data_IF_951100983523
#
_entry.id   IF_951100983523
#
_cell.length_a   1.000
_cell.length_b   1.000
_cell.length_c   1.000
_cell.angle_alpha   90.00
_cell.angle_beta   90.00
_cell.angle_gamma   90.00
#
_symmetry.space_group_name_H-M   'P 1'
#
loop_
_entity.id
_entity.type
_entity.pdbx_description
1 polymer ?
#
# COMPACT_ATOMS: atom_id res chain seq x y z
N UNK A 1 21.09 46.78 12.44
CA UNK A 1 20.23 46.36 10.93
C UNK A 1 20.33 44.79 11.51
N UNK A 2 19.07 44.69 12.43
CA UNK A 2 18.51 43.53 12.28
C UNK A 2 16.94 42.56 11.48
N UNK A 3 17.49 41.93 10.91
CA UNK A 3 16.90 40.78 10.30
C UNK A 3 16.22 40.14 11.32
N UNK A 4 14.82 40.58 11.13
CA UNK A 4 13.71 39.54 11.27
C UNK A 4 13.40 38.67 11.03
N UNK A 5 13.69 37.34 10.58
CA UNK A 5 12.87 36.40 10.52
C UNK A 5 11.64 36.11 10.73
N UNK A 6 10.51 36.08 10.14
CA UNK A 6 9.13 36.01 10.61
C UNK A 6 8.84 34.63 9.98
N UNK A 7 8.82 33.66 11.48
CA UNK A 7 8.65 32.56 11.57
C UNK A 7 7.19 32.35 11.84
N UNK A 8 6.89 31.87 10.27
CA UNK A 8 5.79 31.32 9.74
C UNK A 8 4.93 30.13 10.68
N UNK A 9 4.10 30.95 11.93
CA UNK A 9 3.70 29.29 12.41
C UNK A 9 2.05 28.56 11.70
N UNK A 10 2.75 27.42 11.37
CA UNK A 10 1.84 26.66 10.52
C UNK A 10 0.93 25.99 11.51
N UNK A 11 -0.76 26.46 11.35
CA UNK A 11 -1.21 25.81 12.22
C UNK A 11 -1.34 24.34 12.05
N UNK A 12 -1.11 23.66 12.69
CA UNK A 12 -1.07 22.14 12.62
C UNK A 12 -2.71 21.59 13.27
N UNK A 13 -2.88 20.76 12.25
CA UNK A 13 -4.14 20.04 12.72
C UNK A 13 -4.33 18.93 12.68
N UNK A 14 -4.98 18.19 13.88
CA UNK A 14 -5.18 16.42 14.06
C UNK A 14 -6.41 16.27 13.78
N UNK A 15 -6.59 15.32 13.28
CA UNK A 15 -7.69 14.21 12.53
C UNK A 15 -7.41 13.09 13.58
N UNK A 16 -8.11 12.72 14.25
CA UNK A 16 -8.33 11.29 15.23
C UNK A 16 -8.94 10.89 14.42
N UNK A 17 -8.53 9.41 14.18
CA UNK A 17 -9.52 8.62 13.25
C UNK A 17 -9.99 7.32 14.08
N UNK A 18 -10.92 6.79 13.43
CA UNK A 18 -11.91 5.36 14.20
C UNK A 18 -11.45 4.78 15.08
N UNK A 19 -10.33 4.04 14.50
CA UNK A 19 -9.20 3.30 15.72
C UNK A 19 -8.91 4.03 16.37
N UNK A 20 -8.89 5.11 16.80
CA UNK A 20 -8.17 5.83 18.33
C UNK A 20 -6.83 6.75 17.89
N UNK A 21 -6.16 6.32 16.31
CA UNK A 21 -4.85 6.93 15.86
C UNK A 21 -5.18 8.61 15.74
N UNK A 22 -4.34 9.63 15.89
CA UNK A 22 -3.79 10.52 15.13
C UNK A 22 -3.23 10.63 14.07
N UNK A 23 -4.06 11.80 13.15
CA UNK A 23 -2.99 12.06 12.11
C UNK A 23 -3.22 13.46 11.65
N UNK A 24 -1.88 14.04 12.19
CA UNK A 24 -1.23 15.57 11.77
C UNK A 24 -1.06 15.93 10.58
N UNK A 25 -2.06 16.85 10.24
CA UNK A 25 -1.76 17.44 8.51
C UNK A 25 -1.81 19.16 8.70
N UNK A 26 -1.89 19.50 7.35
CA UNK A 26 -1.83 20.63 7.19
C UNK A 26 -3.34 21.73 7.32
N UNK A 27 -4.13 20.62 7.02
CA UNK A 27 -5.86 21.44 6.69
C UNK A 27 -6.63 20.24 6.70
N UNK A 28 -7.84 20.76 7.35
CA UNK A 28 -8.80 19.57 6.92
C UNK A 28 -10.28 20.32 7.45
N UNK A 29 -10.84 19.71 6.19
CA UNK A 29 -12.40 20.01 6.04
C UNK A 29 -13.32 18.94 6.11
N UNK A 30 -14.24 19.09 6.26
CA UNK A 30 -15.79 18.37 6.26
C UNK A 30 -16.40 18.70 4.71
N UNK A 31 -17.29 17.66 4.10
CA UNK A 31 -17.70 17.67 2.84
C UNK A 31 -18.76 16.27 3.19
N UNK A 32 -20.02 16.36 2.08
CA UNK A 32 -20.89 15.44 2.02
C UNK A 32 -20.11 14.08 2.09
N UNK A 33 -19.28 14.10 1.27
CA UNK A 33 -18.40 12.51 1.04
C UNK A 33 -17.04 12.33 2.36
N UNK A 34 -17.33 13.29 2.74
CA UNK A 34 -15.83 12.62 4.04
C UNK A 34 -15.51 13.77 4.20
N UNK A 35 -14.31 13.31 5.03
CA UNK A 35 -13.18 14.53 5.67
C UNK A 35 -11.98 15.00 4.60
N UNK A 36 -11.67 16.15 4.26
CA UNK A 36 -10.51 16.29 3.16
C UNK A 36 -9.78 16.59 4.17
N UNK A 37 -7.93 16.48 3.83
CA UNK A 37 -7.38 16.99 4.64
C UNK A 37 -5.96 17.65 3.68
N UNK A 38 -5.22 18.20 3.94
CA UNK A 38 -4.38 18.51 2.98
C UNK A 38 -2.79 18.14 3.91
N UNK A 39 -1.81 17.19 3.45
CA UNK A 39 -1.05 16.64 3.74
C UNK A 39 0.26 16.87 2.67
N UNK A 40 1.40 17.94 3.26
CA UNK A 40 2.93 17.65 2.03
C UNK A 40 2.27 18.48 0.96
N UNK A 41 0.89 19.45 0.76
CA UNK A 41 1.08 19.75 -0.79
C UNK A 41 -0.22 18.53 -1.07
N UNK A 42 -0.53 17.44 -0.80
CA UNK A 42 -1.37 16.62 -1.37
C UNK A 42 -2.71 16.96 -0.60
N UNK A 43 -4.08 16.87 -0.84
CA UNK A 43 -5.34 16.83 -1.00
C UNK A 43 -5.90 15.31 -0.63
N UNK A 44 -6.44 14.81 0.61
CA UNK A 44 -6.77 13.62 0.73
C UNK A 44 -7.84 13.27 1.42
N UNK A 45 -9.12 12.73 0.71
CA UNK A 45 -10.58 12.04 1.19
C UNK A 45 -10.26 11.01 2.36
N UNK A 46 -10.99 11.24 3.37
CA UNK A 46 -11.34 10.27 3.99
C UNK A 46 -12.71 10.01 4.23
N UNK A 47 -13.08 8.52 4.39
CA UNK A 47 -14.40 8.52 4.52
C UNK A 47 -15.41 9.21 5.80
N UNK A 48 -16.60 9.49 6.31
CA UNK A 48 -16.50 10.44 7.51
C UNK A 48 -16.90 9.51 8.73
N UNK A 49 -17.09 7.98 8.39
CA UNK A 49 -17.23 6.96 9.23
C UNK A 49 -15.85 6.84 9.98
N UNK A 50 -15.09 7.10 9.09
CA UNK A 50 -13.06 6.63 9.53
C UNK A 50 -12.87 8.02 10.64
N UNK A 51 -13.29 9.14 10.56
CA UNK A 51 -12.74 10.39 11.40
C UNK A 51 -13.81 10.31 12.51
N UNK A 52 -13.32 10.55 13.69
CA UNK A 52 -13.91 11.22 14.81
C UNK A 52 -14.28 12.59 15.42
N UNK A 53 -12.37 12.94 14.88
CA UNK A 53 -12.78 14.56 15.36
C UNK A 53 -11.97 15.11 14.55
N UNK A 54 -12.39 16.53 14.13
CA UNK A 54 -10.68 17.35 13.77
C UNK A 54 -10.51 18.53 14.70
N UNK A 55 -9.21 18.53 15.19
CA UNK A 55 -9.05 19.00 16.13
C UNK A 55 -8.21 20.23 15.66
N UNK A 56 -8.39 21.71 15.87
CA UNK A 56 -7.79 22.70 15.11
C UNK A 56 -6.94 23.31 16.41
N UNK A 57 -5.31 23.61 16.50
CA UNK A 57 -4.88 24.36 17.29
C UNK A 57 -5.82 25.16 17.55
N UNK A 58 -5.99 25.74 19.07
CA UNK A 58 -6.55 27.28 18.79
C UNK A 58 -5.58 28.48 19.07
N UNK A 59 -5.18 28.70 17.90
CA UNK A 59 -4.28 29.80 18.13
C UNK A 59 -5.49 31.36 18.39
N UNK A 60 -5.05 32.29 19.66
CA UNK A 60 -5.90 32.99 19.79
C UNK A 60 -6.44 34.19 18.71
N UNK A 61 -7.74 34.60 18.61
CA UNK A 61 -7.84 35.34 17.35
C UNK A 61 -7.48 36.79 17.73
N UNK A 62 -6.31 37.25 17.30
CA UNK A 62 -5.96 38.94 17.14
C UNK A 62 -6.76 39.43 16.80
N UNK A 63 -7.10 40.59 17.50
CA UNK A 63 -8.97 41.83 17.07
C UNK A 63 -8.23 42.25 15.33
N UNK A 64 -9.29 41.97 14.59
CA UNK A 64 -8.90 43.35 13.34
C UNK A 64 -8.52 44.38 13.90
N UNK A 65 -7.32 45.47 13.13
CA UNK A 65 -7.21 46.60 12.85
C UNK A 65 -8.11 46.96 12.03
N UNK A 66 -8.84 48.00 11.51
CA UNK A 66 -9.72 48.04 9.99
C UNK A 66 -8.54 48.78 9.42
N UNK A 67 -8.20 48.30 8.37
CA UNK A 67 -7.93 49.42 7.19
C UNK A 67 -8.87 49.07 6.11
N UNK A 68 -9.56 50.05 5.93
CA UNK A 68 -9.97 50.05 3.89
C UNK A 68 -8.78 50.05 3.39
N UNK A 69 -8.77 48.88 2.58
CA UNK A 69 -8.64 49.68 1.15
C UNK A 69 -9.56 48.14 0.20
N UNK A 70 -10.10 48.65 -0.56
CA UNK A 70 -11.22 48.02 -1.76
C UNK A 70 -10.10 47.58 -2.62
N UNK A 71 -9.66 46.17 -2.03
CA UNK A 71 -8.58 44.94 -3.15
C UNK A 71 -9.55 43.77 -3.70
N UNK A 72 -10.55 44.01 -4.27
CA UNK A 72 -11.00 42.43 -4.50
C UNK A 72 -10.24 41.18 -5.03
N UNK A 73 -10.05 40.51 -4.04
CA UNK A 73 -9.31 39.41 -4.41
C UNK A 73 -10.43 38.29 -4.52
N UNK A 74 -10.60 38.36 -6.13
CA UNK A 74 -11.35 37.36 -6.14
C UNK A 74 -11.22 35.88 -5.77
N UNK A 75 -11.62 35.70 -4.56
CA UNK A 75 -10.92 34.13 -4.13
C UNK A 75 -11.66 33.39 -4.97
N UNK A 76 -10.47 32.47 -5.73
CA UNK A 76 -10.68 31.51 -6.75
C UNK A 76 -12.12 30.31 -5.67
N UNK A 77 -12.91 29.81 -6.99
CA UNK A 77 -14.02 29.19 -6.22
C UNK A 77 -13.43 27.77 -6.39
N UNK A 78 -13.39 27.18 -5.72
CA UNK A 78 -12.52 26.12 -5.25
C UNK A 78 -13.91 24.77 -5.80
N UNK A 79 -14.11 25.03 -6.90
CA UNK A 79 -14.78 23.92 -7.35
C UNK A 79 -14.84 22.43 -7.07
N UNK A 80 -15.75 22.41 -5.97
CA UNK A 80 -15.24 20.85 -5.13
C UNK A 80 -15.15 19.57 -6.18
N UNK A 81 -13.69 19.12 -6.97
CA UNK A 81 -13.97 18.31 -7.36
C UNK A 81 -14.32 16.91 -7.50
N UNK A 82 -15.65 16.55 -7.83
CA UNK A 82 -16.15 14.91 -7.58
C UNK A 82 -15.07 14.13 -8.48
N UNK A 83 -14.95 12.77 -7.83
CA UNK A 83 -14.04 11.58 -8.51
C UNK A 83 -15.07 11.64 -9.68
N UNK A 84 -14.12 11.57 -10.86
CA UNK A 84 -15.15 10.82 -12.04
C UNK A 84 -15.61 9.87 -11.69
N UNK A 85 -17.30 9.87 -12.39
CA UNK A 85 -17.94 8.39 -12.42
C UNK A 85 -17.88 8.08 -13.68
N UNK A 86 -17.63 8.20 -14.84
CA UNK A 86 -16.95 7.82 -16.02
C UNK A 86 -15.58 8.06 -16.27
N UNK A 87 -14.98 6.92 -16.52
CA UNK A 87 -13.15 6.70 -16.47
C UNK A 87 -12.40 6.00 -15.67
N UNK A 88 -13.13 5.58 -14.87
CA UNK A 88 -12.57 4.61 -13.62
C UNK A 88 -11.39 3.72 -14.70
N UNK A 89 -10.18 4.02 -14.17
CA UNK A 89 -8.80 3.13 -14.92
C UNK A 89 -8.89 2.33 -13.72
N UNK A 90 -9.47 0.54 -13.68
CA UNK A 90 -9.37 -0.28 -12.61
C UNK A 90 -8.49 -0.95 -12.44
N UNK A 91 -7.29 -0.08 -13.01
CA UNK A 91 -5.88 -0.62 -13.34
C UNK A 91 -4.68 -0.28 -12.47
N UNK A 92 -3.79 -0.37 -12.33
CA UNK A 92 -2.72 -0.22 -11.41
C UNK A 92 -2.07 0.79 -12.17
N UNK A 93 -1.35 2.00 -12.11
CA UNK A 93 -0.85 2.40 -12.23
C UNK A 93 0.46 3.56 -11.61
N UNK A 94 1.42 3.75 -12.83
CA UNK A 94 2.10 4.72 -11.59
C UNK A 94 2.15 6.12 -12.65
N UNK A 95 2.25 7.00 -11.32
CA UNK A 95 1.81 8.36 -12.07
C UNK A 95 2.97 9.04 -11.50
N UNK A 96 3.70 9.51 -12.73
CA UNK A 96 5.24 10.33 -12.18
C UNK A 96 4.69 11.59 -12.20
N UNK A 97 5.55 12.64 -11.28
CA UNK A 97 5.41 13.86 -11.04
C UNK A 97 6.74 14.64 -11.84
N UNK A 98 6.25 16.07 -11.78
CA UNK A 98 7.37 16.64 -12.16
C UNK A 98 8.58 17.03 -11.16
N UNK A 99 9.59 16.82 -11.28
CA UNK A 99 10.75 16.36 -10.28
C UNK A 99 11.09 15.45 -9.73
N UNK A 100 10.78 14.36 -10.43
CA UNK A 100 11.08 12.97 -10.80
C UNK A 100 10.80 11.67 -9.42
N UNK A 101 9.75 12.04 -8.78
CA UNK A 101 8.66 11.10 -8.25
C UNK A 101 7.95 10.32 -8.30
N UNK A 102 7.38 9.79 -8.52
CA UNK A 102 6.24 8.60 -8.46
C UNK A 102 5.71 8.17 -7.50
N UNK A 103 4.46 7.97 -7.76
CA UNK A 103 3.43 7.88 -7.03
C UNK A 103 2.82 5.98 -7.42
N UNK A 104 2.53 4.98 -6.64
CA UNK A 104 2.11 3.81 -7.25
C UNK A 104 0.77 4.55 -6.42
N UNK A 105 -0.63 3.68 -7.79
CA UNK A 105 -1.76 3.97 -7.57
C UNK A 105 -2.29 2.47 -7.73
N UNK A 106 -3.29 2.00 -6.79
CA UNK A 106 -4.34 0.64 -7.17
C UNK A 106 -5.20 1.11 -8.40
N UNK A 107 -5.62 1.94 -8.63
CA UNK A 107 -6.22 2.76 -9.86
C UNK A 107 -6.17 4.37 -10.21
N UNK A 108 -5.89 5.20 -11.20
CA UNK A 108 -5.97 6.38 -11.61
C UNK A 108 -6.86 6.59 -12.89
N UNK A 109 -7.68 7.73 -12.38
CA UNK A 109 -8.75 8.58 -13.47
C UNK A 109 -8.06 9.88 -13.78
N UNK A 110 -7.71 10.20 -14.88
CA UNK A 110 -7.03 11.82 -15.38
C UNK A 110 -8.65 12.31 -15.79
N UNK A 111 -8.50 13.91 -15.27
CA UNK A 111 -9.35 14.79 -15.18
C UNK A 111 -8.61 16.23 -15.67
N UNK A 112 -9.95 16.60 -16.42
CA UNK A 112 -8.88 17.85 -17.23
C UNK A 112 -8.01 19.00 -15.88
N UNK A 113 -8.42 18.71 -14.75
CA UNK A 113 -7.70 19.48 -13.32
C UNK A 113 -6.77 18.91 -12.84
N UNK A 114 -6.61 17.62 -13.04
CA UNK A 114 -5.54 16.39 -12.27
C UNK A 114 -5.77 14.91 -12.36
N UNK A 115 -5.73 14.62 -11.65
CA UNK A 115 -5.29 12.96 -11.97
C UNK A 115 -5.82 12.56 -10.25
N UNK A 116 -6.96 11.73 -10.29
CA UNK A 116 -7.19 10.64 -8.79
C UNK A 116 -6.69 9.77 -8.81
N UNK A 117 -6.49 9.19 -8.05
CA UNK A 117 -5.56 8.36 -7.93
C UNK A 117 -6.55 7.19 -5.92
N UNK A 118 -6.57 5.76 -6.33
CA UNK A 118 -7.04 5.00 -5.07
C UNK A 118 -5.18 4.15 -4.85
N UNK A 119 -5.65 4.39 -3.62
CA UNK A 119 -4.23 3.05 -2.63
C UNK A 119 -4.70 3.41 -1.72
N UNK A 120 -5.87 2.01 -1.33
CA UNK A 120 -5.53 1.08 -0.38
C UNK A 120 -7.71 1.85 -0.48
N UNK A 121 -7.97 2.30 1.02
CA UNK A 121 -9.40 2.84 1.33
C UNK A 121 -9.10 4.18 0.33
N UNK A 122 -8.14 5.14 0.24
CA UNK A 122 -7.78 6.06 0.17
C UNK A 122 -8.14 6.63 -1.16
N UNK A 123 -8.98 7.74 -1.86
CA UNK A 123 -8.76 8.30 -2.74
C UNK A 123 -7.96 9.87 -2.71
N UNK A 124 -7.30 9.99 -3.68
CA UNK A 124 -5.91 11.36 -3.61
C UNK A 124 -6.08 11.95 -4.73
N UNK A 125 -6.13 13.49 -4.73
CA UNK A 125 -5.83 14.05 -5.86
C UNK A 125 -4.67 14.41 -5.97
N UNK A 126 -4.09 14.51 -7.22
CA UNK A 126 -2.72 15.03 -7.66
C UNK A 126 -3.35 16.32 -8.58
N UNK A 127 -2.73 17.55 -8.26
CA UNK A 127 -3.05 18.61 -9.84
C UNK A 127 -2.49 18.53 -10.93
N UNK A 128 -3.23 18.70 -11.56
CA UNK A 128 -2.58 18.08 -13.44
C UNK A 128 -0.79 18.55 -13.40
N UNK A 129 -0.93 19.97 -12.79
CA UNK A 129 1.00 21.20 -13.02
C UNK A 129 1.77 20.61 -12.91
N UNK A 130 1.42 19.58 -11.72
CA UNK A 130 2.22 18.62 -10.77
C UNK A 130 2.82 16.73 -11.65
N UNK A 131 1.72 16.45 -12.43
CA UNK A 131 1.96 15.27 -12.73
C UNK A 131 2.62 15.81 -14.31
N UNK A 132 3.89 14.70 -14.72
CA UNK A 132 4.35 14.74 -15.47
C UNK A 132 3.82 13.46 -16.94
N UNK A 133 3.59 12.45 -16.06
CA UNK A 133 2.99 11.18 -17.12
C UNK A 133 1.87 10.05 -16.77
N UNK A 134 1.26 9.50 -17.00
CA UNK A 134 0.87 7.96 -16.07
C UNK A 134 0.73 7.20 -16.90
N UNK A 135 1.20 5.99 -16.10
CA UNK A 135 1.72 5.07 -17.03
C UNK A 135 0.74 3.85 -16.71
N UNK A 136 -0.40 3.63 -17.18
CA UNK A 136 -1.45 2.55 -16.75
C UNK A 136 -0.75 0.97 -16.76
N UNK A 137 -0.58 -0.10 -15.65
CA UNK A 137 -0.21 -1.52 -15.90
C UNK A 137 -0.57 -2.07 -16.50
N UNK A 138 -0.61 -2.55 -17.92
CA UNK A 138 -1.59 -3.59 -18.36
C UNK A 138 -1.37 -4.83 -18.05
N UNK A 139 -2.51 -5.79 -17.83
CA UNK A 139 -2.07 -7.00 -17.45
C UNK A 139 -1.28 -7.84 -18.39
N UNK A 140 -0.77 -7.34 -19.54
CA UNK A 140 -0.54 -8.13 -20.97
C UNK A 140 1.28 -7.74 -20.29
N UNK A 141 1.51 -6.16 -19.98
CA UNK A 141 3.06 -6.15 -19.79
C UNK A 141 2.94 -6.41 -18.52
N UNK A 142 2.28 -6.93 -17.39
CA UNK A 142 2.78 -7.54 -16.30
C UNK A 142 2.96 -8.96 -16.89
N UNK A 143 2.36 -9.55 -17.24
CA UNK A 143 2.99 -10.63 -18.18
C UNK A 143 3.93 -10.83 -18.74
N UNK A 144 4.09 -10.20 -19.40
CA UNK A 144 5.70 -10.01 -20.35
C UNK A 144 6.85 -9.57 -19.37
N UNK A 145 7.09 -8.82 -18.71
CA UNK A 145 7.84 -8.59 -17.86
C UNK A 145 8.19 -9.68 -17.03
N UNK A 146 7.02 -10.78 -16.39
CA UNK A 146 7.09 -11.68 -15.62
C UNK A 146 8.42 -12.51 -16.67
N UNK A 147 7.82 -12.68 -18.06
CA UNK A 147 8.77 -13.47 -18.30
C UNK A 147 10.22 -13.14 -18.70
N UNK A 148 10.56 -12.10 -18.30
CA UNK A 148 12.11 -11.47 -18.45
C UNK A 148 12.77 -11.90 -16.90
N UNK A 149 11.89 -12.17 -16.52
CA UNK A 149 12.14 -12.19 -14.74
C UNK A 149 13.03 -13.13 -13.73
N UNK A 150 12.28 -15.01 -14.53
CA UNK A 150 12.76 -15.78 -13.69
C UNK A 150 12.25 -17.03 -14.08
N UNK A 151 11.67 -17.34 -15.64
CA UNK A 151 10.55 -18.58 -15.70
C UNK A 151 9.76 -19.18 -14.75
N UNK A 152 9.14 -18.73 -13.84
CA UNK A 152 8.18 -19.52 -12.80
C UNK A 152 6.82 -19.26 -13.89
N UNK A 153 6.06 -20.29 -13.36
CA UNK A 153 4.79 -20.71 -13.62
C UNK A 153 3.76 -21.74 -12.96
N UNK A 154 2.59 -20.85 -12.51
CA UNK A 154 1.83 -21.95 -12.06
C UNK A 154 1.25 -22.99 -12.91
N UNK A 155 1.25 -22.79 -14.23
CA UNK A 155 0.67 -23.32 -14.97
C UNK A 155 -0.82 -22.87 -15.28
N UNK A 156 -1.07 -21.16 -14.81
CA UNK A 156 -2.50 -20.87 -14.72
C UNK A 156 -1.88 -19.19 -14.94
N UNK A 157 -2.04 -18.80 -15.89
CA UNK A 157 -1.74 -17.32 -16.30
C UNK A 157 -2.88 -16.76 -15.20
N UNK A 158 -4.00 -16.57 -15.22
CA UNK A 158 -4.92 -15.83 -14.64
C UNK A 158 -4.04 -15.62 -12.46
N UNK A 159 -3.35 -16.99 -12.34
CA UNK A 159 -2.92 -16.81 -11.01
C UNK A 159 -1.61 -16.06 -10.93
N UNK A 160 -0.78 -16.95 -12.23
CA UNK A 160 0.73 -15.90 -12.45
C UNK A 160 0.59 -14.50 -12.52
N UNK A 161 -0.91 -14.06 -13.07
CA UNK A 161 -1.21 -12.55 -12.78
C UNK A 161 -1.51 -11.64 -11.54
N UNK A 162 -2.27 -13.01 -10.42
CA UNK A 162 -2.12 -12.32 -9.41
C UNK A 162 -1.48 -12.51 -8.75
N UNK A 163 -0.17 -13.23 -8.50
CA UNK A 163 1.05 -12.82 -7.98
C UNK A 163 1.55 -11.86 -8.11
N UNK A 164 1.82 -11.74 -9.54
CA UNK A 164 2.81 -10.72 -10.05
C UNK A 164 1.95 -9.12 -9.36
N UNK A 165 0.63 -9.25 -9.84
CA UNK A 165 0.16 -7.89 -9.55
C UNK A 165 0.30 -7.35 -7.97
N UNK A 166 -0.02 -8.63 -6.80
CA UNK A 166 0.24 -8.54 -5.35
C UNK A 166 1.57 -8.91 -4.40
N UNK A 167 2.08 -8.47 -5.44
CA UNK A 167 4.14 -9.06 -5.43
C UNK A 167 4.61 -7.33 -5.83
N UNK A 168 4.21 -6.27 -6.80
CA UNK A 168 4.45 -5.08 -6.70
C UNK A 168 3.66 -4.21 -6.25
N UNK A 169 2.15 -4.60 -5.83
CA UNK A 169 1.33 -3.70 -5.16
C UNK A 169 1.90 -3.42 -3.79
N UNK A 170 2.39 -4.72 -3.26
CA UNK A 170 2.69 -4.47 -1.88
C UNK A 170 4.20 -4.41 -1.85
N UNK A 171 4.81 -4.45 -2.38
CA UNK A 171 6.48 -4.37 -2.79
C UNK A 171 7.36 -6.23 -2.04
N UNK A 172 6.41 -7.30 -2.29
CA UNK A 172 7.02 -8.43 -2.58
C UNK A 172 7.53 -8.63 -3.38
N UNK A 173 8.40 -9.49 -3.65
CA UNK A 173 9.11 -10.56 -5.03
C UNK A 173 8.22 -11.58 -5.16
N UNK A 174 7.39 -10.88 -6.63
CA UNK A 174 6.86 -12.12 -6.66
C UNK A 174 7.38 -13.79 -6.75
N UNK A 175 8.16 -13.90 -7.15
CA UNK A 175 9.10 -15.04 -6.96
C UNK A 175 8.76 -15.80 -5.74
N UNK A 176 9.17 -15.03 -4.55
CA UNK A 176 8.74 -15.57 -3.00
C UNK A 176 7.41 -15.59 -2.51
N UNK A 177 6.42 -15.33 -3.34
CA UNK A 177 5.12 -15.24 -3.26
C UNK A 177 4.77 -16.72 -3.80
N UNK A 178 5.49 -16.62 -5.07
CA UNK A 178 5.15 -18.27 -5.91
C UNK A 178 5.82 -18.90 -4.67
N UNK A 179 6.77 -19.45 -4.37
CA UNK A 179 7.49 -20.27 -3.78
C UNK A 179 6.74 -20.66 -2.69
N UNK A 180 6.26 -19.56 -1.75
CA UNK A 180 5.72 -19.59 -0.38
C UNK A 180 4.27 -20.70 -0.99
N UNK A 181 3.41 -20.03 -2.11
CA UNK A 181 2.12 -20.80 -2.53
C UNK A 181 2.39 -21.95 -2.77
N UNK A 182 3.48 -22.45 -3.78
CA UNK A 182 3.86 -24.22 -3.99
C UNK A 182 3.91 -24.46 -2.69
N UNK A 183 4.48 -24.39 -1.88
CA UNK A 183 4.52 -25.09 -0.35
C UNK A 183 3.42 -25.28 0.32
N UNK A 184 2.80 -24.05 0.20
CA UNK A 184 1.60 -24.32 1.50
C UNK A 184 0.93 -24.70 0.57
N UNK A 185 0.22 -24.73 -0.48
CA UNK A 185 -0.92 -25.62 -1.09
C UNK A 185 -0.64 -26.11 -2.17
N UNK A 186 0.51 -26.14 -3.03
CA UNK A 186 0.62 -26.38 -4.41
C UNK A 186 -0.09 -25.72 -5.87
N UNK A 187 -0.88 -24.47 -5.29
CA UNK A 187 -1.52 -23.55 -6.28
C UNK A 187 -2.88 -23.95 -5.96
N UNK A 188 -3.22 -24.89 -4.93
CA UNK A 188 -4.43 -25.38 -4.59
C UNK A 188 -5.42 -24.46 -3.63
N UNK A 189 -6.25 -23.35 -4.64
CA UNK A 189 -7.75 -22.53 -3.86
C UNK A 189 -8.20 -23.07 -2.71
N UNK A 190 -8.63 -24.55 -2.76
CA UNK A 190 -9.51 -25.01 -1.93
C UNK A 190 -8.75 -25.80 -0.79
N UNK A 191 -7.30 -25.49 -0.69
CA UNK A 191 -6.78 -26.51 0.61
C UNK A 191 -7.25 -26.10 1.94
N UNK A 192 -7.20 -26.71 2.78
CA UNK A 192 -7.26 -26.93 4.24
C UNK A 192 -6.68 -27.90 5.19
N UNK A 193 -5.73 -27.29 5.68
CA UNK A 193 -4.96 -27.87 6.80
C UNK A 193 -5.57 -28.73 7.73
N UNK A 194 -5.00 -29.37 8.58
CA UNK A 194 -5.44 -29.85 9.94
C UNK A 194 -5.82 -29.58 10.68
N UNK A 195 -4.73 -27.84 10.67
CA UNK A 195 -4.60 -26.64 11.66
C UNK A 195 -5.74 -25.37 11.48
N UNK A 196 -6.46 -25.88 10.58
CA UNK A 196 -7.37 -24.78 9.75
C UNK A 196 -6.91 -23.63 8.95
N UNK A 197 -6.05 -24.11 8.26
CA UNK A 197 -5.11 -22.99 7.46
C UNK A 197 -5.89 -23.31 6.28
N UNK A 198 -5.95 -22.13 5.17
CA UNK A 198 -7.36 -22.29 4.42
C UNK A 198 -6.35 -21.58 3.27
N UNK A 199 -7.00 -22.05 1.39
CA UNK A 199 -6.64 -21.22 0.63
C UNK A 199 -5.19 -21.25 -0.24
N UNK A 200 -5.01 -20.88 -0.85
CA UNK A 200 -3.41 -20.91 -1.39
C UNK A 200 -2.43 -20.09 -0.99
N UNK A 201 -2.62 -19.67 0.18
CA UNK A 201 -1.58 -19.15 0.91
C UNK A 201 -1.76 -19.47 2.40
N UNK A 202 -2.45 -20.81 2.25
CA UNK A 202 -2.70 -21.68 3.62
C UNK A 202 -2.64 -20.19 4.80
N UNK A 203 -3.82 -19.32 5.07
CA UNK A 203 -3.89 -18.60 5.93
C UNK A 203 -4.42 -18.98 7.10
N UNK A 204 -4.02 -18.61 8.37
CA UNK A 204 -4.98 -19.09 9.41
C UNK A 204 -6.05 -18.70 9.67
N UNK A 205 -7.38 -18.64 10.15
CA UNK A 205 -8.42 -18.27 10.09
C UNK A 205 -7.57 -16.30 10.86
N UNK A 206 -7.52 -16.22 11.60
CA UNK A 206 -7.02 -14.86 12.69
C UNK A 206 -6.23 -14.26 11.67
N UNK A 207 -4.78 -14.68 11.49
CA UNK A 207 -4.39 -14.16 10.33
C UNK A 207 -5.27 -13.46 9.00
N UNK A 208 -5.89 -14.22 8.04
CA UNK A 208 -6.37 -14.16 7.24
C UNK A 208 -7.29 -12.87 7.43
N UNK A 209 -8.53 -12.65 8.68
CA UNK A 209 -8.54 -11.34 8.82
C UNK A 209 -8.32 -10.36 9.23
N UNK A 210 -6.89 -10.52 9.79
CA UNK A 210 -6.44 -9.43 10.04
C UNK A 210 -5.53 -8.80 8.86
N UNK A 211 -5.61 -9.57 7.54
CA UNK A 211 -4.94 -9.24 6.35
C UNK A 211 -6.52 -8.50 5.23
N UNK A 212 -7.65 -8.51 5.82
CA UNK A 212 -8.48 -8.56 5.43
C UNK A 212 -9.21 -9.49 4.24
N UNK A 213 -8.69 -10.45 4.58
CA UNK A 213 -9.55 -11.96 4.07
C UNK A 213 -10.58 -12.58 4.40
N UNK A 214 -11.90 -12.14 3.77
CA UNK A 214 -13.10 -12.62 3.85
C UNK A 214 -13.60 -14.38 3.49
N UNK A 215 -13.02 -14.17 2.43
CA UNK A 215 -13.24 -15.19 1.59
C UNK A 215 -12.38 -16.16 1.36
N UNK A 216 -11.76 -16.98 1.93
CA UNK A 216 -10.57 -17.68 2.22
C UNK A 216 -10.28 -18.40 0.95
N UNK A 217 -11.09 -18.99 0.51
CA UNK A 217 -11.13 -19.32 -1.11
C UNK A 217 -11.76 -18.78 -2.43
N UNK A 218 -11.17 -17.79 -2.06
CA UNK A 218 -10.89 -16.92 -3.31
C UNK A 218 -9.82 -16.22 -3.55
N UNK A 219 -9.36 -16.48 -4.61
CA UNK A 219 -7.80 -16.76 -5.05
C UNK A 219 -7.75 -14.64 -4.74
N UNK A 220 -8.27 -13.95 -5.15
CA UNK A 220 -7.51 -12.68 -5.15
C UNK A 220 -7.58 -11.92 -3.65
N UNK A 221 -8.45 -12.20 -2.91
CA UNK A 221 -8.30 -11.87 -1.18
C UNK A 221 -6.94 -12.91 -0.70
N UNK A 222 -7.05 -13.91 -0.70
CA UNK A 222 -5.95 -15.00 0.12
C UNK A 222 -4.52 -14.73 -0.76
N UNK A 223 -4.63 -13.99 -2.11
CA UNK A 223 -3.14 -14.25 -2.39
C UNK A 223 -2.67 -12.45 -2.35
N UNK A 224 -3.62 -11.92 -1.73
CA UNK A 224 -3.48 -10.42 -1.14
C UNK A 224 -3.25 -10.26 0.16
N UNK A 225 -3.71 -11.14 0.86
CA UNK A 225 -3.57 -11.09 2.06
C UNK A 225 -2.51 -11.92 2.49
N UNK A 226 -1.87 -13.32 1.90
CA UNK A 226 -0.71 -13.81 1.97
C UNK A 226 0.07 -12.90 1.66
N UNK A 227 0.47 -12.12 0.83
CA UNK A 227 1.10 -11.02 0.32
C UNK A 227 1.50 -9.91 1.01
N UNK A 228 0.32 -9.22 2.12
CA UNK A 228 0.45 -8.16 3.06
C UNK A 228 1.17 -8.71 4.09
N UNK A 229 1.15 -9.87 4.51
CA UNK A 229 1.50 -10.45 5.81
C UNK A 229 3.21 -10.82 5.44
N UNK A 230 3.52 -11.47 4.34
CA UNK A 230 4.89 -11.58 3.70
C UNK A 230 5.25 -9.93 3.69
N UNK A 231 4.92 -9.04 3.71
CA UNK A 231 5.47 -7.61 3.30
C UNK A 231 5.85 -7.45 5.18
N UNK A 232 4.24 -7.30 6.00
CA UNK A 232 4.28 -7.10 7.11
C UNK A 232 6.35 -7.76 8.15
N UNK A 233 6.45 -9.29 7.62
CA UNK A 233 6.96 -9.93 8.58
C UNK A 233 8.57 -9.47 7.27
N UNK A 234 8.82 -9.27 6.39
CA UNK A 234 10.03 -8.57 5.64
C UNK A 234 10.44 -7.09 6.02
N UNK A 235 9.10 -6.40 6.51
CA UNK A 235 9.43 -5.49 7.52
C UNK A 235 9.76 -5.76 8.61
N UNK A 236 9.14 -6.25 9.63
CA UNK A 236 9.55 -7.07 10.98
C UNK A 236 11.44 -6.83 11.00
N UNK A 237 11.66 -8.13 9.96
CA UNK A 237 12.59 -9.07 10.30
C UNK A 237 13.78 -8.29 8.99
N UNK A 238 13.98 -6.93 8.61
CA UNK A 238 14.70 -5.84 8.40
C UNK A 238 15.00 -7.23 6.88
N UNK A 239 13.88 -7.49 5.92
CA UNK A 239 14.36 -8.30 4.38
C UNK A 239 15.11 -9.64 4.84
N UNK A 240 14.96 -10.01 5.86
CA UNK A 240 16.31 -11.44 6.36
C UNK A 240 14.79 -12.33 5.57
N UNK A 241 14.73 -13.25 4.67
CA UNK A 241 13.91 -14.22 4.11
C UNK A 241 13.83 -15.06 4.84
N UNK A 242 15.23 -15.78 5.24
CA UNK A 242 14.98 -17.29 6.53
C UNK A 242 14.30 -16.80 7.52
N UNK A 243 13.96 -15.57 8.16
CA UNK A 243 13.23 -15.42 9.84
C UNK A 243 12.16 -15.52 8.89
N UNK A 244 11.77 -14.42 7.66
CA UNK A 244 10.36 -13.79 7.11
C UNK A 244 9.80 -15.53 7.07
N UNK A 245 10.06 -16.41 6.25
CA UNK A 245 9.72 -17.77 5.83
C UNK A 245 9.44 -18.60 7.61
N UNK A 246 10.39 -18.58 8.55
CA UNK A 246 10.21 -19.23 9.64
C UNK A 246 8.42 -18.77 10.19
N UNK A 247 9.36 -17.46 10.54
CA UNK A 247 7.61 -16.53 10.98
C UNK A 247 6.55 -17.17 10.04
N UNK A 248 6.15 -17.04 8.99
CA UNK A 248 5.50 -17.65 8.08
C UNK A 248 4.82 -19.08 8.20
N UNK A 249 5.61 -19.96 8.31
CA UNK A 249 5.29 -20.98 8.72
C UNK A 249 5.01 -21.47 10.63
N UNK A 250 5.96 -20.93 11.29
CA UNK A 250 5.41 -21.07 12.91
C UNK A 250 4.86 -19.75 13.72
N UNK A 251 4.73 -18.50 12.94
CA UNK A 251 4.15 -17.48 13.58
C UNK A 251 5.65 -17.03 13.91
N UNK A 252 5.23 -15.89 13.72
CA UNK A 252 6.28 -14.38 14.13
C UNK A 252 6.49 -14.53 15.74
N UNK A 253 5.75 -14.97 16.68
CA UNK A 253 6.52 -15.81 18.23
C UNK A 253 6.83 -16.02 18.73
N UNK A 254 7.19 -17.33 17.34
CA UNK A 254 8.32 -18.86 17.62
C UNK A 254 9.39 -17.86 17.18
N UNK A 255 10.00 -17.28 16.31
CA UNK A 255 11.12 -16.53 16.11
C UNK A 255 11.78 -15.71 16.60
N UNK A 256 10.63 -14.56 17.27
CA UNK A 256 11.35 -13.61 18.42
C UNK A 256 10.92 -14.61 19.82
N UNK A 257 10.71 -15.48 20.20
CA UNK A 257 11.02 -16.18 21.51
C UNK A 257 12.15 -17.51 21.06
N UNK A 258 12.65 -17.59 20.13
CA UNK A 258 14.03 -17.93 19.36
C UNK A 258 15.40 -16.83 19.59
N UNK A 259 15.03 -15.72 19.84
CA UNK A 259 15.76 -14.83 19.54
C UNK A 259 16.15 -14.12 18.21
N UNK A 260 15.36 -14.07 17.35
CA UNK A 260 15.52 -13.92 16.04
C UNK A 260 15.96 -14.63 15.29
N UNK A 261 15.85 -16.14 15.69
CA UNK A 261 16.49 -17.44 14.67
C UNK A 261 15.09 -18.32 14.23
N UNK A 262 16.20 -18.98 13.65
CA UNK A 262 15.19 -19.68 12.51
C UNK A 262 14.26 -20.84 13.97
N UNK A 263 13.84 -21.08 14.25
CA UNK A 263 13.03 -22.19 15.40
C UNK A 263 13.58 -23.66 15.26
N UNK A 264 13.76 -24.18 16.40
CA UNK A 264 14.41 -25.73 16.08
C UNK A 264 13.34 -26.62 15.80
N UNK A 265 12.54 -26.04 14.95
CA UNK A 265 11.34 -27.15 14.68
C UNK A 265 11.80 -27.69 13.56
N UNK A 266 11.35 -29.18 12.90
CA UNK A 266 11.95 -30.01 11.75
C UNK A 266 11.03 -29.27 10.48
N UNK A 267 9.76 -29.00 10.83
CA UNK A 267 9.12 -28.73 9.86
C UNK A 267 9.62 -27.60 9.28
N UNK A 268 9.66 -26.15 9.91
CA UNK A 268 9.81 -25.18 9.70
C UNK A 268 11.48 -25.11 8.95
N UNK A 269 12.43 -25.33 9.85
CA UNK A 269 13.89 -25.38 9.30
C UNK A 269 13.55 -26.21 7.69
N UNK A 270 13.04 -27.17 7.76
CA UNK A 270 12.74 -27.73 6.59
C UNK A 270 12.49 -26.96 5.22
N UNK A 271 10.95 -26.00 5.93
CA UNK A 271 10.20 -25.39 4.93
C UNK A 271 11.24 -24.15 4.55
N UNK A 272 12.14 -23.68 5.71
CA UNK A 272 12.87 -22.33 5.26
C UNK A 272 14.15 -22.72 4.00
N UNK A 273 15.00 -24.14 4.31
CA UNK A 273 15.67 -24.85 3.62
C UNK A 273 15.36 -24.86 2.21
N UNK A 274 14.02 -25.74 2.03
CA UNK A 274 13.14 -25.61 0.75
C UNK A 274 13.14 -24.51 -0.49
N UNK A 275 12.77 -23.53 0.64
CA UNK A 275 12.56 -22.15 -0.19
C UNK A 275 13.76 -21.02 -0.55
N UNK A 276 14.39 -21.01 0.85
CA UNK A 276 15.21 -20.27 0.79
C UNK A 276 16.38 -20.62 -0.18
N UNK A 277 16.76 -21.93 -0.73
CA UNK A 277 17.53 -22.43 -1.58
C UNK A 277 17.46 -22.01 -3.01
N UNK A 278 15.86 -22.42 -3.20
CA UNK A 278 15.39 -21.62 -4.67
C UNK A 278 15.18 -20.45 -4.60
N UNK A 279 15.24 -19.64 -3.96
CA UNK A 279 15.26 -17.90 -4.05
C UNK A 279 16.34 -17.59 -3.95
N UNK A 280 17.53 -18.05 -3.00
CA UNK A 280 18.61 -17.52 -3.40
C UNK A 280 19.32 -17.80 -4.67
N UNK A 281 19.32 -19.32 -5.16
CA UNK A 281 19.71 -19.18 -6.43
C UNK A 281 19.17 -19.12 -7.48
N UNK A 282 17.79 -18.34 -7.36
CA UNK A 282 17.23 -17.56 -8.70
C UNK A 282 17.89 -16.02 -8.31
N UNK A 283 17.70 -15.41 -7.17
CA UNK A 283 18.44 -13.70 -7.14
C UNK A 283 19.62 -14.11 -7.21
N UNK A 284 20.78 -15.09 -7.03
CA UNK A 284 22.38 -15.07 -7.96
C UNK A 284 22.27 -15.04 -9.65
N UNK A 285 21.39 -15.54 -10.26
CA UNK A 285 21.65 -15.48 -11.57
C UNK A 285 21.14 -14.27 -11.90
N UNK A 286 20.19 -13.40 -11.00
CA UNK A 286 19.80 -11.95 -11.55
C UNK A 286 21.31 -10.65 -11.34
N UNK A 287 21.85 -11.23 -10.82
CA UNK A 287 22.94 -9.90 -9.97
C UNK A 287 24.57 -10.13 -11.10
N UNK A 288 24.39 -11.16 -12.22
CA UNK A 288 25.73 -11.17 -12.73
C UNK A 288 25.44 -10.16 -13.61
N UNK A 289 26.59 -9.50 -13.65
CA UNK A 289 26.66 -8.09 -14.86
C UNK A 289 27.11 -9.02 -15.91
N UNK A 290 26.64 -8.51 -16.83
CA UNK A 290 26.82 -8.89 -18.46
C UNK A 290 28.41 -8.07 -18.70
#
# INVERSE_FOLDING_TARGET
MCSTEAISQTTQVKLKLADGSYLTVDDAWETPQGVWYRQGGLSHLVPKDKVKKIERGTAEPAKPQSTNDDDHFEVPEVVAQTPPTNGVFDKPAWIYLKGGARVEADSAAQSSAGVWYKRGSMSIFIDGSRVDRIELEDAETIAQSGKKERGWSTGRPGLDGLIRQNGYKYGVDPYLIFLVMEQESHFNTHAVSPKGARGLMQLMPGTGRRFGVRKPHDPGQNVAGGARYLKELLNRFNNRVDLVLASYNAGEGAVIKFGHRVPPYRETRNYVKKISYRYKRATALTKKPV
#
